data_IF_496242938499
#
_entry.id   IF_496242938499
#
_cell.length_a   1.000
_cell.length_b   1.000
_cell.length_c   1.000
_cell.angle_alpha   90.00
_cell.angle_beta   90.00
_cell.angle_gamma   90.00
#
_symmetry.space_group_name_H-M   'P 1'
#
loop_
_entity.id
_entity.type
_entity.pdbx_description
1 polymer ?
#
# COMPACT_ATOMS: atom_id res chain seq x y z
N UNK A 1 4.48 3.93 -4.90
CA UNK A 1 4.56 4.11 -6.77
C UNK A 1 5.95 3.73 -7.41
N UNK A 2 6.18 3.94 -8.66
CA UNK A 2 6.90 3.11 -9.50
C UNK A 2 7.93 4.38 -9.37
N UNK A 3 7.40 5.68 -9.10
CA UNK A 3 8.10 7.33 -9.22
C UNK A 3 8.79 7.45 -7.44
N UNK A 4 8.04 6.79 -6.72
CA UNK A 4 8.66 6.88 -5.59
C UNK A 4 9.55 5.44 -4.94
N UNK A 5 9.82 4.51 -5.77
CA UNK A 5 10.89 3.55 -5.41
C UNK A 5 12.10 3.71 -5.22
N UNK A 6 12.83 4.72 -5.55
CA UNK A 6 14.05 5.23 -5.68
C UNK A 6 14.80 6.22 -4.72
N UNK A 7 13.15 7.21 -4.12
CA UNK A 7 12.96 8.07 -3.28
C UNK A 7 13.30 7.26 -1.48
N UNK A 8 12.55 5.81 -1.78
CA UNK A 8 12.24 4.96 -0.35
C UNK A 8 13.44 4.02 -0.26
N UNK A 9 14.36 3.81 -1.36
CA UNK A 9 15.26 3.31 -1.13
C UNK A 9 16.63 4.13 -0.65
N UNK A 10 16.62 5.04 -1.40
CA UNK A 10 17.80 6.28 -0.92
C UNK A 10 17.03 6.32 0.55
N UNK A 11 16.46 7.10 1.68
CA UNK A 11 15.54 7.29 2.68
C UNK A 11 16.09 6.15 3.27
N UNK A 12 15.68 4.62 3.03
CA UNK A 12 16.31 3.51 3.60
C UNK A 12 17.77 3.72 4.09
N UNK A 13 18.73 3.84 2.73
CA UNK A 13 20.01 4.33 3.09
C UNK A 13 20.33 5.00 3.98
N UNK A 14 19.89 6.23 4.10
CA UNK A 14 19.70 7.58 4.98
C UNK A 14 19.91 7.04 6.25
N UNK A 15 18.88 6.22 6.58
CA UNK A 15 18.05 5.88 8.15
C UNK A 15 18.98 4.68 8.36
N UNK A 16 20.08 3.84 7.56
CA UNK A 16 21.15 2.86 8.07
C UNK A 16 20.20 1.23 7.29
N UNK A 17 19.10 1.61 7.26
CA UNK A 17 18.47 0.67 6.64
C UNK A 17 18.06 -0.19 5.64
N UNK A 18 18.36 -1.42 5.35
CA UNK A 18 18.55 -2.57 4.90
C UNK A 18 16.90 -2.98 4.12
N UNK A 19 16.26 -2.32 3.09
CA UNK A 19 14.84 -2.53 2.64
C UNK A 19 15.24 -3.18 1.32
N UNK A 20 14.43 -4.70 1.03
CA UNK A 20 14.04 -4.89 -0.12
C UNK A 20 12.52 -4.79 -0.58
N UNK A 21 12.77 -3.75 -1.91
CA UNK A 21 11.60 -3.39 -2.54
C UNK A 21 11.16 -3.94 -3.64
N UNK A 22 10.31 -4.92 -3.85
CA UNK A 22 9.99 -5.62 -5.06
C UNK A 22 8.84 -4.95 -5.77
N UNK A 23 8.52 -5.89 -6.95
CA UNK A 23 6.91 -5.61 -7.79
C UNK A 23 6.05 -5.95 -6.67
N UNK A 24 4.86 -5.74 -7.19
CA UNK A 24 4.02 -5.84 -6.42
C UNK A 24 2.62 -6.44 -7.14
N UNK A 25 2.17 -4.92 -8.22
CA UNK A 25 1.55 -5.54 -9.56
C UNK A 25 2.28 -5.07 -10.85
N UNK A 26 1.67 -5.19 -11.62
CA UNK A 26 2.46 -5.46 -13.27
C UNK A 26 0.77 -5.27 -14.32
N UNK A 27 0.34 -4.75 -15.22
CA UNK A 27 -0.18 -4.85 -16.19
C UNK A 27 0.97 -5.25 -17.41
N UNK A 28 0.36 -6.02 -18.48
CA UNK A 28 0.42 -6.38 -19.82
C UNK A 28 -0.06 -7.44 -20.62
N UNK A 29 0.39 -8.39 -21.16
CA UNK A 29 -0.77 -9.18 -22.33
C UNK A 29 -0.88 -10.72 -21.30
N UNK A 30 -1.41 -11.62 -22.48
CA UNK A 30 -1.69 -13.13 -22.06
C UNK A 30 0.24 -13.81 -22.11
N UNK A 31 1.00 -12.92 -22.40
CA UNK A 31 2.57 -13.32 -22.90
C UNK A 31 3.22 -12.91 -21.26
N UNK A 32 3.35 -11.72 -20.78
CA UNK A 32 3.66 -11.62 -19.55
C UNK A 32 3.74 -9.78 -19.01
N UNK A 33 4.06 -9.81 -18.40
CA UNK A 33 3.62 -8.01 -17.22
C UNK A 33 4.93 -7.47 -18.21
N UNK A 34 4.41 -6.13 -18.88
CA UNK A 34 4.71 -5.15 -19.81
C UNK A 34 5.50 -4.15 -18.89
N UNK A 35 4.68 -3.29 -17.69
CA UNK A 35 4.83 -2.30 -16.99
C UNK A 35 4.67 -2.73 -15.49
N UNK A 36 5.53 -1.91 -14.31
CA UNK A 36 5.18 -2.47 -13.52
C UNK A 36 4.58 -0.91 -12.88
N UNK A 37 3.65 -1.15 -12.26
CA UNK A 37 2.65 0.23 -11.56
C UNK A 37 2.32 0.23 -10.48
N UNK A 38 3.15 -0.95 -9.64
CA UNK A 38 3.07 -1.17 -8.24
C UNK A 38 4.74 -1.62 -7.20
N UNK A 39 4.84 -1.31 -6.64
CA UNK A 39 5.84 -1.86 -5.36
C UNK A 39 5.54 -2.10 -4.05
N UNK A 40 5.92 -3.02 -3.88
CA UNK A 40 5.61 -3.39 -2.62
C UNK A 40 7.36 -3.30 -1.53
N UNK A 41 7.24 -2.61 -0.26
CA UNK A 41 8.15 -2.96 0.23
C UNK A 41 8.17 -4.02 1.23
N UNK A 42 9.24 -5.03 1.12
CA UNK A 42 8.96 -6.14 2.25
C UNK A 42 9.09 -5.96 3.66
N UNK A 43 8.88 -6.66 4.42
CA UNK A 43 8.92 -6.12 5.98
C UNK A 43 10.48 -6.55 6.68
N UNK A 44 11.22 -6.38 7.59
CA UNK A 44 12.01 -6.48 8.21
C UNK A 44 12.52 -7.96 8.65
N UNK A 45 11.20 -8.84 8.83
CA UNK A 45 11.08 -10.17 9.26
C UNK A 45 10.81 -11.21 8.03
N UNK A 46 11.46 -12.30 8.51
CA UNK A 46 10.93 -13.52 7.05
C UNK A 46 9.39 -13.27 6.74
N UNK A 47 8.31 -13.12 6.87
CA UNK A 47 7.13 -13.25 7.20
C UNK A 47 6.48 -11.92 5.76
N UNK A 48 6.86 -10.87 6.50
CA UNK A 48 7.42 -9.77 5.50
C UNK A 48 6.37 -8.71 6.30
N UNK A 49 6.04 -8.75 7.39
CA UNK A 49 5.10 -8.24 8.38
C UNK A 49 5.29 -6.85 8.44
N UNK A 50 6.35 -6.54 9.26
CA UNK A 50 7.04 -5.78 10.29
C UNK A 50 7.76 -4.46 9.08
N UNK A 51 7.11 -3.77 8.87
CA UNK A 51 7.46 -2.57 8.36
C UNK A 51 9.18 -2.07 8.36
N UNK A 52 10.04 -2.33 8.23
CA UNK A 52 11.17 -1.81 8.25
C UNK A 52 11.50 -0.29 8.66
N UNK A 53 10.23 0.33 8.50
CA UNK A 53 10.77 2.14 9.08
C UNK A 53 9.83 2.14 10.56
N UNK A 54 9.57 1.08 11.26
CA UNK A 54 8.72 1.18 12.19
C UNK A 54 9.93 1.32 13.62
N UNK A 55 9.67 2.32 14.11
CA UNK A 55 10.09 2.58 15.71
C UNK A 55 9.44 2.05 16.78
N UNK A 56 10.04 0.77 17.45
CA UNK A 56 9.54 0.34 18.35
C UNK A 56 10.28 0.29 20.07
N UNK A 57 10.83 1.78 19.89
CA UNK A 57 10.76 2.60 20.83
C UNK A 57 9.42 2.99 21.42
N UNK A 58 9.04 4.15 20.08
CA UNK A 58 8.26 5.49 20.22
C UNK A 58 6.92 4.53 20.00
N UNK A 59 5.47 4.85 20.18
CA UNK A 59 4.32 5.14 19.82
C UNK A 59 3.73 5.89 19.47
N UNK A 60 2.92 6.32 18.42
CA UNK A 60 1.93 7.36 17.49
C UNK A 60 1.04 7.12 18.26
N UNK A 61 -0.11 8.43 18.27
CA UNK A 61 -1.36 8.74 18.73
C UNK A 61 -1.93 7.56 19.05
N UNK A 62 -1.97 6.65 17.44
CA UNK A 62 -3.21 5.65 17.64
C UNK A 62 -2.65 4.53 17.95
N UNK A 63 -1.14 4.42 19.04
CA UNK A 63 -1.34 2.94 19.99
C UNK A 63 -0.17 2.01 19.52
N UNK A 64 -0.53 2.23 18.12
CA UNK A 64 0.51 1.48 17.43
C UNK A 64 2.21 1.63 16.97
N UNK A 65 3.13 1.19 16.87
CA UNK A 65 5.10 2.45 16.79
C UNK A 65 4.90 3.13 15.62
N UNK A 66 5.57 3.62 16.23
CA UNK A 66 5.63 4.72 15.29
C UNK A 66 6.06 4.87 13.95
N UNK A 67 5.93 5.79 12.87
CA UNK A 67 6.94 4.98 11.72
C UNK A 67 7.98 6.55 11.42
N UNK A 68 9.04 5.76 11.50
CA UNK A 68 10.52 6.75 11.27
C UNK A 68 10.13 7.34 10.36
N UNK A 69 9.91 7.21 8.82
CA UNK A 69 9.05 8.27 8.33
C UNK A 69 7.83 9.25 7.71
N UNK A 70 7.12 9.15 8.84
CA UNK A 70 5.37 9.39 9.02
C UNK A 70 5.45 11.01 8.04
N UNK A 71 6.32 11.66 7.85
CA UNK A 71 6.67 12.93 6.95
C UNK A 71 6.85 12.95 5.83
N UNK A 72 7.27 11.43 5.08
CA UNK A 72 8.27 11.19 4.34
C UNK A 72 7.29 9.89 3.64
N UNK A 73 6.03 9.69 4.22
CA UNK A 73 5.92 7.75 4.13
C UNK A 73 5.31 8.73 2.40
N UNK A 74 4.99 6.95 1.74
CA UNK A 74 4.64 7.05 0.28
C UNK A 74 3.19 7.29 0.38
N UNK A 75 2.32 7.52 -0.75
CA UNK A 75 1.44 7.78 -1.51
C UNK A 75 0.37 6.43 -0.63
N UNK A 76 0.83 5.31 -1.06
CA UNK A 76 0.26 4.55 -0.58
C UNK A 76 -0.09 4.16 1.03
N UNK A 77 1.17 4.51 1.72
CA UNK A 77 0.85 4.88 3.31
C UNK A 77 0.31 6.13 3.75
N UNK A 78 0.34 6.95 2.66
CA UNK A 78 -0.60 8.26 2.81
C UNK A 78 -2.11 8.34 2.29
N UNK A 79 -2.87 7.21 1.61
CA UNK A 79 -3.80 7.27 1.19
C UNK A 79 -4.47 6.38 2.83
N UNK A 80 -3.91 5.40 3.36
CA UNK A 80 -4.38 4.69 4.41
C UNK A 80 -5.09 5.54 5.75
N UNK A 81 -6.27 5.24 6.24
CA UNK A 81 -7.00 4.07 6.01
C UNK A 81 -7.58 4.11 4.82
N UNK A 82 -7.96 5.16 4.17
CA UNK A 82 -8.82 5.05 3.31
C UNK A 82 -8.66 4.29 1.69
N UNK A 83 -9.28 2.99 1.74
CA UNK A 83 -9.10 2.52 0.30
C UNK A 83 -10.13 2.72 -0.97
N UNK A 84 -11.34 3.33 -0.53
CA UNK A 84 -12.21 4.08 -1.96
C UNK A 84 -12.84 4.95 -1.47
N UNK A 85 -13.82 5.87 -2.50
CA UNK A 85 -14.48 7.18 -2.13
C UNK A 85 -15.65 7.10 -3.11
N UNK A 86 -16.83 6.93 -2.55
CA UNK A 86 -18.00 6.73 -3.01
C UNK A 86 -19.14 7.69 -3.30
N UNK A 87 -20.19 7.56 -3.78
CA UNK A 87 -21.41 8.77 -3.50
C UNK A 87 -22.49 7.77 -3.60
N UNK A 88 -23.58 7.84 -2.61
CA UNK A 88 -24.58 7.31 -2.45
C UNK A 88 -25.71 8.41 -2.50
N UNK A 89 -27.06 8.67 -3.37
CA UNK A 89 -28.20 9.62 -3.35
C UNK A 89 -27.77 11.30 -2.20
N UNK A 90 -26.74 11.79 -3.08
CA UNK A 90 -25.47 12.56 -2.87
C UNK A 90 -25.09 12.91 -1.90
N UNK A 91 -25.07 11.97 -1.21
CA UNK A 91 -24.41 11.60 0.00
C UNK A 91 -22.92 11.04 -0.56
N UNK A 92 -21.65 11.60 0.22
CA UNK A 92 -20.05 10.60 -0.35
C UNK A 92 -20.10 10.83 1.30
N UNK A 93 -18.89 9.52 1.18
CA UNK A 93 -18.43 8.83 1.93
C UNK A 93 -16.76 8.12 1.70
N UNK A 94 -16.20 8.26 2.39
CA UNK A 94 -15.06 6.94 2.14
C UNK A 94 -15.14 5.32 2.55
N UNK A 95 -14.85 4.90 2.04
CA UNK A 95 -14.19 3.72 2.45
C UNK A 95 -13.30 3.48 3.32
N UNK A 96 -13.01 2.53 4.48
CA UNK A 96 -11.87 2.46 5.18
C UNK A 96 -11.60 1.12 4.99
N UNK A 97 -10.38 0.75 5.06
CA UNK A 97 -9.75 -0.64 5.32
C UNK A 97 -10.16 -1.56 6.25
N UNK A 98 -11.08 -2.19 6.04
CA UNK A 98 -11.84 -3.17 6.98
C UNK A 98 -10.46 -4.17 7.84
N UNK A 99 -9.20 -4.23 7.58
CA UNK A 99 -8.28 -4.53 8.64
C UNK A 99 -7.88 -3.31 9.42
N UNK A 100 -8.41 -2.45 9.22
CA UNK A 100 -7.80 -1.04 10.55
C UNK A 100 -8.11 -1.69 11.54
N UNK A 101 -7.07 -2.05 12.60
CA UNK A 101 -8.17 -2.15 14.09
C UNK A 101 -8.30 -0.86 14.71
N UNK A 102 -7.56 0.13 14.33
CA UNK A 102 -7.88 1.27 14.94
C UNK A 102 -9.29 2.20 14.42
N UNK A 103 -9.94 1.97 12.88
CA UNK A 103 -10.70 2.02 12.44
C UNK A 103 -12.32 1.13 12.90
N UNK A 104 -11.86 -0.06 12.89
CA UNK A 104 -12.88 -1.05 13.36
C UNK A 104 -13.56 -0.64 15.21
N UNK A 105 -12.70 0.06 16.39
CA UNK A 105 -12.32 -0.25 17.37
C UNK A 105 -13.26 1.65 17.64
N UNK A 106 -12.78 2.62 17.03
CA UNK A 106 -13.66 3.67 16.74
C UNK A 106 -14.77 3.96 15.83
N UNK A 107 -15.08 3.50 15.28
CA UNK A 107 -15.66 3.65 13.87
C UNK A 107 -17.16 2.87 13.64
N UNK A 108 -16.49 1.61 14.40
CA UNK A 108 -17.80 0.72 14.51
C UNK A 108 -18.17 0.30 13.04
N UNK A 109 -17.46 1.10 11.75
CA UNK A 109 -18.08 0.98 11.04
C UNK A 109 -16.83 1.14 9.71
N UNK A 110 -17.45 0.42 8.48
CA UNK A 110 -15.99 0.68 7.29
C UNK A 110 -16.25 1.77 6.69
N UNK A 111 -17.38 2.75 6.82
CA UNK A 111 -17.94 4.04 5.97
C UNK A 111 -17.54 5.14 6.92
N UNK A 112 -16.89 5.94 6.40
CA UNK A 112 -16.44 7.52 7.06
C UNK A 112 -16.93 8.32 6.32
N UNK A 113 -17.26 9.92 7.21
CA UNK A 113 -17.81 10.88 6.14
C UNK A 113 -16.59 11.46 5.84
N UNK A 114 -16.04 12.20 5.15
CA UNK A 114 -15.13 12.96 4.01
C UNK A 114 -14.04 13.96 5.05
N UNK A 115 -14.87 14.70 5.80
CA UNK A 115 -14.24 15.50 6.80
C UNK A 115 -13.11 15.07 7.51
N UNK A 116 -11.68 15.68 7.42
CA UNK A 116 -10.74 15.06 8.16
C UNK A 116 -9.92 13.82 7.38
N UNK A 117 -10.09 13.25 6.15
CA UNK A 117 -9.61 12.64 5.41
C UNK A 117 -8.65 12.99 3.91
N UNK A 118 -9.01 14.57 3.96
CA UNK A 118 -8.74 15.08 2.51
C UNK A 118 -7.13 15.05 2.44
N UNK A 119 -6.54 14.67 2.88
CA UNK A 119 -5.08 14.15 2.37
C UNK A 119 -4.98 12.64 2.06
N UNK A 120 -5.52 11.52 2.99
CA UNK A 120 -6.10 10.71 2.39
C UNK A 120 -6.84 10.38 1.12
N UNK A 121 -7.53 11.35 0.79
CA UNK A 121 -8.69 11.25 -0.41
C UNK A 121 -7.69 11.89 -1.34
N UNK A 122 -6.83 12.60 -1.44
CA UNK A 122 -5.62 13.11 -2.15
C UNK A 122 -4.82 12.40 -2.79
N UNK A 123 -4.16 11.61 -1.71
CA UNK A 123 -3.21 10.53 -1.95
C UNK A 123 -3.89 9.58 -2.77
N UNK A 124 -5.21 8.90 -2.48
CA UNK A 124 -5.89 8.31 -3.26
C UNK A 124 -6.13 8.61 -4.65
N UNK A 125 -6.42 9.58 -5.03
CA UNK A 125 -6.78 10.03 -6.06
C UNK A 125 -5.74 10.15 -6.92
N UNK A 126 -4.20 10.06 -6.42
CA UNK A 126 -2.84 10.31 -7.22
C UNK A 126 -2.51 8.90 -7.92
N UNK A 127 -2.70 8.00 -6.78
CA UNK A 127 -2.55 6.80 -7.43
C UNK A 127 -3.89 6.00 -7.82
N UNK A 128 -5.08 6.24 -8.15
CA UNK A 128 -6.02 6.22 -9.03
C UNK A 128 -5.62 6.53 -10.19
N UNK A 129 -5.26 8.08 -10.53
CA UNK A 129 -4.96 8.39 -11.69
C UNK A 129 -3.13 7.86 -12.14
N UNK A 130 -2.37 6.94 -11.46
CA UNK A 130 -1.35 6.42 -12.17
C UNK A 130 -1.88 5.23 -12.47
N UNK A 131 -2.70 4.56 -11.89
CA UNK A 131 -2.78 3.12 -12.61
C UNK A 131 -4.40 3.47 -12.91
N UNK A 132 -4.36 3.02 -14.59
CA UNK A 132 -5.47 3.14 -15.44
C UNK A 132 -5.36 1.97 -15.83
N UNK A 133 -6.35 0.65 -15.90
CA UNK A 133 -6.90 -0.58 -16.16
C UNK A 133 -7.58 -0.17 -17.89
N UNK A 134 -6.71 -0.50 -19.09
CA UNK A 134 -6.87 -0.45 -20.60
C UNK A 134 -8.18 -1.64 -21.16
N UNK A 135 -8.83 -1.65 -21.70
CA UNK A 135 -9.26 -3.05 -22.39
C UNK A 135 -8.64 -3.44 -23.06
N UNK A 136 -8.34 -5.33 -22.68
CA UNK A 136 -7.76 -6.55 -22.97
C UNK A 136 -6.08 -6.02 -22.40
N UNK A 137 -6.27 -5.38 -21.38
CA UNK A 137 -4.34 -5.51 -20.48
C UNK A 137 -5.16 -6.47 -19.56
N UNK A 138 -4.27 -7.10 -18.80
CA UNK A 138 -4.23 -8.07 -17.54
C UNK A 138 -3.06 -7.69 -16.78
N UNK A 139 -3.70 -8.34 -15.53
CA UNK A 139 -3.03 -7.62 -14.48
C UNK A 139 -2.04 -8.66 -13.76
N UNK A 140 -1.21 -8.69 -13.50
CA UNK A 140 0.28 -9.75 -13.15
C UNK A 140 0.39 -9.20 -11.40
N UNK A 141 0.20 -9.74 -11.12
CA UNK A 141 0.73 -10.16 -9.46
C UNK A 141 2.04 -10.50 -9.60
N UNK A 142 3.32 -9.91 -8.41
CA UNK A 142 4.35 -10.44 -8.33
C UNK A 142 3.94 -11.45 -7.03
N UNK A 143 4.27 -12.77 -7.21
CA UNK A 143 4.67 -13.53 -5.77
C UNK A 143 5.86 -13.40 -5.01
N UNK A 144 6.18 -13.59 -3.62
CA UNK A 144 7.17 -13.09 -3.17
C UNK A 144 8.18 -14.10 -2.18
N UNK A 145 7.19 -15.38 -2.57
CA UNK A 145 7.40 -16.23 -1.96
C UNK A 145 7.56 -16.17 0.10
N UNK A 146 6.71 -15.27 0.50
CA UNK A 146 7.39 -14.99 1.58
C UNK A 146 6.27 -15.62 2.62
N UNK A 147 6.29 -15.49 3.40
CA UNK A 147 5.19 -16.30 4.63
C UNK A 147 5.15 -17.66 4.43
N UNK A 148 4.94 -18.37 5.75
CA UNK A 148 4.53 -20.04 6.30
C UNK A 148 3.67 -21.11 5.29
N UNK A 149 2.95 -20.39 4.70
CA UNK A 149 1.96 -20.83 3.39
C UNK A 149 2.39 -20.35 2.36
N UNK A 150 3.48 -19.92 1.54
CA UNK A 150 3.97 -19.67 0.33
C UNK A 150 3.64 -20.95 -0.36
N UNK A 151 2.54 -21.20 -1.39
CA UNK A 151 2.84 -22.54 -2.21
C UNK A 151 3.10 -22.05 -3.74
N UNK A 152 3.55 -20.43 -4.27
CA UNK A 152 4.52 -20.52 -5.03
C UNK A 152 5.97 -19.82 -4.85
N UNK A 153 6.69 -19.88 -5.97
CA UNK A 153 7.88 -19.16 -6.36
C UNK A 153 8.03 -18.06 -6.29
N UNK A 154 9.08 -17.14 -6.37
CA UNK A 154 8.85 -16.12 -6.46
C UNK A 154 9.07 -15.38 -7.71
N UNK A 155 8.06 -14.98 -8.33
CA UNK A 155 7.72 -14.24 -10.03
C UNK A 155 6.46 -13.77 -10.26
N UNK A 156 6.15 -13.54 -11.42
CA UNK A 156 4.66 -13.39 -11.98
C UNK A 156 3.89 -14.16 -11.99
N UNK A 157 2.50 -13.96 -11.54
CA UNK A 157 1.55 -14.74 -11.72
C UNK A 157 0.28 -13.67 -12.63
N UNK A 158 -0.32 -14.53 -13.29
CA UNK A 158 -1.34 -13.70 -14.08
C UNK A 158 -2.64 -13.70 -12.78
N UNK A 159 -2.89 -12.56 -12.66
CA UNK A 159 -4.74 -12.25 -11.86
C UNK A 159 -5.53 -13.07 -12.61
N UNK A 160 -6.03 -13.99 -12.05
CA UNK A 160 -7.31 -14.86 -12.85
C UNK A 160 -8.52 -14.26 -12.36
#
# INVERSE_FOLDING_TARGET
MPEEKSKMEKLAKEKGLEVRIVPRLAVGDMAGPEKIIAYQMMGKQEDGDLCPFLDLEKRSPHGGFACGIYALKPLACSAYPVVDAGSNNNNRYATLDPHCQFCKHNHNSTKAGLEGLESELESLSKIKAAVRAENGVHVWRYATATGQQATLGEGWVLES
#
